data_IF_933239648029
#
_entry.id   IF_933239648029
#
_cell.length_a   1.000
_cell.length_b   1.000
_cell.length_c   1.000
_cell.angle_alpha   90.00
_cell.angle_beta   90.00
_cell.angle_gamma   90.00
#
_symmetry.space_group_name_H-M   'P 1'
#
loop_
_entity.id
_entity.type
_entity.pdbx_description
1 polymer ?
#
# COMPACT_ATOMS: atom_id res chain seq x y z
N UNK A 1 8.53 -23.96 6.43
CA UNK A 1 8.63 -22.63 5.67
C UNK A 1 8.00 -23.02 4.09
N UNK A 2 7.39 -22.03 3.24
CA UNK A 2 6.94 -21.86 2.14
C UNK A 2 8.18 -22.00 1.07
N UNK A 3 7.43 -22.43 -0.22
CA UNK A 3 8.79 -22.15 -1.63
C UNK A 3 9.40 -20.56 -1.59
N UNK A 4 8.87 -19.52 -1.14
CA UNK A 4 9.68 -18.32 -0.85
C UNK A 4 10.29 -17.78 0.09
N UNK A 5 10.69 -18.58 1.05
CA UNK A 5 11.75 -18.45 1.95
C UNK A 5 12.60 -18.07 2.44
N UNK A 6 13.54 -18.34 0.96
CA UNK A 6 14.98 -17.88 0.86
C UNK A 6 14.85 -17.15 -0.32
N UNK A 7 14.00 -16.55 -1.00
CA UNK A 7 14.03 -15.51 -2.03
C UNK A 7 14.78 -14.16 -1.75
N UNK A 8 15.60 -14.11 -2.51
CA UNK A 8 15.96 -12.80 -2.51
C UNK A 8 15.61 -11.59 -3.14
N UNK A 9 15.06 -11.07 -2.52
CA UNK A 9 14.24 -9.38 -2.66
C UNK A 9 15.41 -8.72 -3.68
N UNK A 10 14.90 -7.36 -4.51
CA UNK A 10 15.57 -6.81 -5.43
C UNK A 10 16.02 -5.65 -4.80
N UNK A 11 15.98 -5.39 -3.27
CA UNK A 11 16.81 -4.35 -2.79
C UNK A 11 17.54 -5.35 -1.82
N UNK A 12 18.29 -7.30 -2.00
CA UNK A 12 19.04 -7.34 -1.57
C UNK A 12 18.79 -7.93 -0.17
N UNK A 13 17.18 -8.04 -0.18
CA UNK A 13 17.54 -8.82 1.50
C UNK A 13 17.69 -10.17 0.71
N UNK A 14 17.69 -11.18 1.92
CA UNK A 14 18.00 -12.22 2.11
C UNK A 14 16.93 -13.19 1.98
N UNK A 15 15.74 -12.67 2.58
CA UNK A 15 14.47 -13.00 2.24
C UNK A 15 13.57 -12.09 2.03
N UNK A 16 12.35 -12.49 1.57
CA UNK A 16 10.72 -11.63 1.91
C UNK A 16 10.51 -11.75 3.14
N UNK A 17 10.19 -10.43 3.62
CA UNK A 17 9.41 -10.20 5.46
C UNK A 17 8.02 -10.00 5.51
N UNK A 18 7.46 -10.75 5.90
CA UNK A 18 5.94 -10.27 6.68
C UNK A 18 5.69 -10.21 7.81
N UNK A 19 4.85 -9.16 8.29
CA UNK A 19 3.97 -9.13 9.43
C UNK A 19 2.56 -8.96 9.48
N UNK A 20 2.43 -10.34 8.82
CA UNK A 20 0.88 -10.05 8.65
C UNK A 20 -0.35 -9.85 9.74
N UNK A 21 -1.01 -9.14 10.02
CA UNK A 21 -2.33 -8.22 10.59
C UNK A 21 -1.47 -7.35 11.72
N UNK A 22 -0.33 -7.61 11.76
CA UNK A 22 0.09 -5.95 12.43
C UNK A 22 -0.59 -5.14 12.62
N UNK A 23 -0.66 -4.69 11.10
CA UNK A 23 -1.14 -2.99 10.94
C UNK A 23 -2.24 -3.17 9.86
N UNK A 24 -2.76 -2.00 9.19
CA UNK A 24 -3.97 -2.08 8.55
C UNK A 24 -4.86 -3.52 8.08
N UNK A 25 -5.43 -3.33 7.14
CA UNK A 25 -6.96 -4.77 7.07
C UNK A 25 -6.98 -4.87 5.75
N UNK A 26 -7.00 -6.34 5.39
CA UNK A 26 -7.78 -6.17 4.23
C UNK A 26 -8.80 -5.30 3.61
N UNK A 27 -9.48 -5.62 2.78
CA UNK A 27 -10.87 -5.02 1.91
C UNK A 27 -11.67 -5.06 2.71
N UNK A 28 -12.93 -4.67 2.90
CA UNK A 28 -14.09 -4.70 3.80
C UNK A 28 -15.08 -4.73 1.85
N UNK A 29 -16.30 -5.78 2.32
CA UNK A 29 -17.01 -5.92 1.18
C UNK A 29 -17.84 -4.35 0.59
N UNK A 30 -17.87 -3.36 1.53
CA UNK A 30 -18.29 -2.30 1.32
C UNK A 30 -17.44 -1.33 0.39
N UNK A 31 -15.80 -1.77 0.80
CA UNK A 31 -15.15 -0.78 -0.52
C UNK A 31 -14.90 -1.88 -1.47
N UNK A 32 -14.91 -2.87 -1.64
CA UNK A 32 -15.52 -3.41 -3.11
C UNK A 32 -16.39 -2.94 -3.57
N UNK A 33 -17.65 -2.73 -3.30
CA UNK A 33 -19.05 -2.60 -3.63
C UNK A 33 -19.05 -1.71 -4.14
N UNK A 34 -18.20 -0.11 -3.43
CA UNK A 34 -18.08 0.76 -3.63
C UNK A 34 -17.35 1.21 -5.22
N UNK A 35 -16.03 0.29 -4.77
CA UNK A 35 -14.96 0.95 -6.50
C UNK A 35 -15.08 0.25 -7.08
N UNK A 36 -16.59 -1.00 -7.50
CA UNK A 36 -16.82 -1.77 -8.58
C UNK A 36 -18.26 -1.08 -8.92
N UNK A 37 -19.05 0.48 -8.55
CA UNK A 37 -19.83 1.00 -8.87
C UNK A 37 -19.48 2.17 -9.47
N UNK A 38 -18.22 1.94 -9.66
CA UNK A 38 -17.62 3.55 -10.05
C UNK A 38 -17.63 3.62 -11.41
N UNK A 39 -18.12 4.58 -11.98
CA UNK A 39 -18.14 4.66 -13.45
C UNK A 39 -17.02 5.99 -14.20
N UNK A 40 -16.80 6.60 -13.44
CA UNK A 40 -15.76 7.60 -13.48
C UNK A 40 -14.11 7.48 -13.67
N UNK A 41 -13.48 7.76 -14.42
CA UNK A 41 -12.17 7.19 -14.86
C UNK A 41 -11.49 7.82 -13.34
N UNK A 42 -11.50 8.74 -13.34
CA UNK A 42 -10.86 9.30 -11.92
C UNK A 42 -10.71 8.64 -10.58
N UNK A 43 -12.75 8.35 -10.32
CA UNK A 43 -12.65 7.47 -8.78
C UNK A 43 -11.87 6.10 -9.30
N UNK A 44 -11.57 5.46 -10.28
CA UNK A 44 -10.79 4.58 -10.36
C UNK A 44 -8.98 4.36 -10.48
N UNK A 45 -9.29 5.13 -11.14
CA UNK A 45 -7.57 5.86 -11.12
C UNK A 45 -6.83 6.92 -10.33
N UNK A 46 -7.44 7.33 -9.29
CA UNK A 46 -6.77 8.40 -8.66
C UNK A 46 -5.74 7.80 -7.64
N UNK A 47 -4.57 7.89 -8.09
CA UNK A 47 -3.00 7.38 -7.52
C UNK A 47 -2.42 8.76 -6.64
N UNK A 48 -3.21 9.90 -6.46
CA UNK A 48 -2.64 10.90 -6.12
C UNK A 48 -2.75 10.96 -4.22
N UNK A 49 -2.89 10.44 -2.91
CA UNK A 49 -2.77 10.70 -2.00
C UNK A 49 -2.58 12.01 -2.12
N UNK A 50 -3.21 13.15 -1.34
CA UNK A 50 -3.06 14.23 -1.35
C UNK A 50 -1.58 14.94 -0.40
N UNK A 51 -0.79 15.55 -0.53
CA UNK A 51 0.05 16.06 0.16
C UNK A 51 -0.77 17.42 1.20
N UNK A 52 -0.62 17.38 2.18
CA UNK A 52 -1.16 19.03 2.82
C UNK A 52 -0.72 19.77 2.54
N UNK A 53 -1.30 20.92 2.16
CA UNK A 53 -0.89 22.38 1.89
C UNK A 53 -0.10 22.05 -0.06
N UNK A 54 -0.55 21.12 -1.05
CA UNK A 54 -0.13 21.25 -2.33
C UNK A 54 -1.70 21.37 -3.21
N UNK A 55 -2.87 20.97 -2.51
CA UNK A 55 -3.91 20.97 -3.55
C UNK A 55 -5.15 20.26 -3.19
N UNK A 56 -6.09 21.83 -3.05
CA UNK A 56 -7.43 21.23 -2.42
C UNK A 56 -8.07 19.94 -3.40
N UNK A 57 -7.53 18.91 -3.60
CA UNK A 57 -8.48 17.60 -4.11
C UNK A 57 -9.14 17.36 -3.36
N UNK A 58 -10.48 16.82 -3.77
CA UNK A 58 -11.72 16.67 -2.50
C UNK A 58 -11.04 14.63 -2.21
N UNK A 59 -10.71 14.34 -1.08
CA UNK A 59 -10.83 13.09 -0.61
C UNK A 59 -11.61 12.08 -0.42
N UNK A 60 -11.18 11.10 -1.08
CA UNK A 60 -12.23 9.72 -0.90
C UNK A 60 -11.40 8.70 -0.26
N UNK A 61 -11.60 8.39 0.95
CA UNK A 61 -11.05 7.24 0.94
C UNK A 61 -11.09 5.73 0.88
N UNK A 62 -12.39 5.95 0.42
CA UNK A 62 -12.70 4.78 -0.45
C UNK A 62 -12.00 3.98 -2.04
N UNK A 63 -11.29 5.36 -2.20
CA UNK A 63 -10.22 4.99 -3.47
C UNK A 63 -9.11 3.84 -3.33
N UNK A 64 -8.97 3.35 -4.97
CA UNK A 64 -8.20 2.26 -5.02
C UNK A 64 -6.99 2.32 -4.27
N UNK A 65 -5.94 3.16 -4.47
CA UNK A 65 -4.90 3.72 -3.77
C UNK A 65 -4.80 3.44 -2.34
N UNK A 66 -5.98 3.98 -1.69
CA UNK A 66 -6.23 3.98 0.02
C UNK A 66 -6.15 2.87 0.37
N UNK A 67 -7.33 2.04 -0.07
CA UNK A 67 -7.83 0.78 0.64
C UNK A 67 -6.77 -0.31 0.46
N UNK A 68 -6.32 -0.05 -1.02
CA UNK A 68 -4.88 -1.01 -1.59
C UNK A 68 -3.75 -0.71 -0.52
N UNK A 69 -3.26 0.38 -0.50
CA UNK A 69 -2.47 0.65 1.07
C UNK A 69 -2.58 0.04 2.26
N UNK A 70 -3.96 -0.18 2.59
CA UNK A 70 -4.16 -0.85 4.16
C UNK A 70 -3.67 -2.35 3.58
N UNK A 71 -3.64 -2.90 2.33
CA UNK A 71 -3.79 -4.72 2.16
C UNK A 71 -1.61 -4.74 2.09
N UNK A 72 -0.73 -3.50 1.73
CA UNK A 72 0.41 -3.74 2.06
C UNK A 72 0.67 -3.36 3.38
N UNK A 73 0.33 -2.68 4.09
CA UNK A 73 0.18 -2.97 5.77
C UNK A 73 -0.10 -4.40 5.98
N UNK A 74 -1.21 -4.66 5.99
CA UNK A 74 -1.55 -5.85 6.22
C UNK A 74 -0.62 -7.43 5.95
N UNK A 75 -0.09 -7.34 4.78
CA UNK A 75 0.73 -7.89 5.01
C UNK A 75 2.12 -7.68 5.90
N UNK A 76 2.59 -6.28 5.70
CA UNK A 76 3.84 -6.02 6.40
C UNK A 76 4.82 -6.03 5.67
N UNK A 77 6.05 -6.16 6.66
CA UNK A 77 7.59 -6.35 6.27
C UNK A 77 7.90 -5.76 4.69
N UNK A 78 8.26 -6.63 4.04
CA UNK A 78 8.84 -6.25 2.41
C UNK A 78 7.64 -5.62 1.97
N UNK A 79 6.68 -6.01 2.11
CA UNK A 79 5.25 -5.03 1.46
C UNK A 79 4.97 -3.57 1.77
N UNK A 80 5.53 -3.14 3.08
CA UNK A 80 4.97 -2.22 3.55
C UNK A 80 6.72 -0.95 3.29
N UNK A 81 6.63 0.36 2.76
CA UNK A 81 7.62 1.18 2.70
C UNK A 81 8.00 1.69 3.97
N UNK A 82 7.59 1.51 5.19
CA UNK A 82 8.09 1.63 6.46
C UNK A 82 9.51 0.79 6.39
N UNK A 83 9.90 -0.46 5.77
CA UNK A 83 11.18 -0.91 6.27
C UNK A 83 12.25 -0.34 5.36
N UNK A 84 11.81 0.17 4.52
CA UNK A 84 12.47 1.34 3.66
C UNK A 84 13.36 2.89 4.41
N UNK A 85 12.17 3.45 5.06
CA UNK A 85 12.25 4.53 5.84
C UNK A 85 13.37 3.80 7.26
N UNK A 86 12.61 3.23 7.52
CA UNK A 86 13.62 2.59 9.22
C UNK A 86 15.46 2.03 8.90
N UNK A 87 15.44 2.21 7.30
CA UNK A 87 17.10 1.26 7.36
C UNK A 87 17.50 2.31 6.53
N UNK A 88 17.05 3.86 6.60
CA UNK A 88 18.08 5.20 6.26
C UNK A 88 18.24 4.78 4.93
N UNK A 89 17.42 4.41 3.71
CA UNK A 89 17.71 4.14 2.57
C UNK A 89 17.47 6.43 2.14
N UNK A 90 18.75 6.73 1.48
CA UNK A 90 18.51 8.35 1.08
C UNK A 90 17.68 8.49 0.11
N UNK A 91 16.86 9.46 0.41
CA UNK A 91 16.38 10.25 -0.61
C UNK A 91 17.64 10.99 -1.70
N UNK A 92 17.60 10.39 -2.60
CA UNK A 92 18.34 10.77 -4.03
C UNK A 92 16.83 11.90 -4.39
N UNK A 93 17.41 13.03 -4.12
CA UNK A 93 16.46 14.12 -5.17
C UNK A 93 16.66 14.39 -6.29
#
# INVERSE_FOLDING_TARGET
YGHFANWKTIDGNPNIRRRVGRDGKGFTEDEINWFLNQVQIDQIMTYSAPQPGVCAVRMEFRWMEITHGNVHLFVGGSFCASEWHRRGGRRHG
#
